data_IF_765076177612
#
_entry.id   IF_765076177612
#
_cell.length_a   1.000
_cell.length_b   1.000
_cell.length_c   1.000
_cell.angle_alpha   90.00
_cell.angle_beta   90.00
_cell.angle_gamma   90.00
#
_symmetry.space_group_name_H-M   'P 1'
#
loop_
_entity.id
_entity.type
_entity.pdbx_description
1 polymer ?
#
# COMPACT_ATOMS: atom_id res chain seq x y z
N UNK A 1 14.10 -15.82 -13.92
CA UNK A 1 13.12 -14.57 -12.58
C UNK A 1 12.03 -15.22 -12.41
N UNK A 2 12.01 -15.44 -11.12
CA UNK A 2 10.56 -16.18 -10.53
C UNK A 2 9.29 -14.87 -11.00
N UNK A 3 7.83 -14.87 -10.78
CA UNK A 3 6.94 -14.39 -10.57
C UNK A 3 7.18 -13.76 -8.93
N UNK A 4 6.58 -11.95 -9.13
CA UNK A 4 6.95 -11.12 -7.79
C UNK A 4 5.57 -12.38 -6.74
N UNK A 5 5.98 -12.41 -5.86
CA UNK A 5 4.64 -13.48 -4.40
C UNK A 5 4.43 -11.89 -3.78
N UNK A 6 3.50 -11.80 -3.61
CA UNK A 6 2.87 -11.03 -2.72
C UNK A 6 2.07 -11.62 -1.52
N UNK A 7 2.74 -11.39 -0.22
CA UNK A 7 2.17 -11.96 0.94
C UNK A 7 0.56 -10.67 1.43
N UNK A 8 -0.32 -11.25 1.81
CA UNK A 8 -1.49 -10.01 1.79
C UNK A 8 -2.46 -10.25 2.78
N UNK A 9 -3.49 -9.28 3.18
CA UNK A 9 -4.38 -9.67 3.89
C UNK A 9 -5.60 -8.81 3.14
N UNK A 10 -7.03 -9.23 3.33
CA UNK A 10 -8.10 -8.65 2.84
C UNK A 10 -8.64 -7.06 3.68
N UNK A 11 -8.79 -6.08 3.29
CA UNK A 11 -9.18 -5.02 3.83
C UNK A 11 -8.29 -4.71 4.80
N UNK A 12 -6.97 -4.47 4.11
CA UNK A 12 -5.97 -3.82 4.54
C UNK A 12 -5.28 -3.01 3.80
N UNK A 13 -3.91 -2.09 4.05
CA UNK A 13 -3.38 -1.82 3.17
C UNK A 13 -2.57 -2.32 1.74
N UNK A 14 -2.22 -3.64 2.04
CA UNK A 14 -1.99 -5.01 0.79
C UNK A 14 -3.04 -4.37 -0.11
N UNK A 15 -4.43 -3.91 -0.17
CA UNK A 15 -5.57 -4.09 -1.07
C UNK A 15 -4.63 -3.20 -2.57
N UNK A 16 -4.23 -1.80 -1.88
CA UNK A 16 -3.63 -1.01 -2.85
C UNK A 16 -2.54 -1.94 -3.65
N UNK A 17 -2.05 -3.06 -3.12
CA UNK A 17 -0.95 -3.61 -4.06
C UNK A 17 -1.38 -4.73 -5.01
N UNK A 18 -2.15 -5.28 -4.61
CA UNK A 18 -2.84 -6.46 -5.20
C UNK A 18 -4.20 -5.39 -6.27
N UNK A 19 -4.54 -4.39 -6.50
CA UNK A 19 -5.18 -3.53 -7.21
C UNK A 19 -4.29 -3.29 -8.17
N UNK A 20 -2.74 -2.46 -7.85
CA UNK A 20 -2.11 -2.38 -8.70
C UNK A 20 -1.70 -2.99 -9.77
N UNK A 21 -1.02 -4.99 -9.05
CA UNK A 21 -0.58 -5.97 -9.51
C UNK A 21 -2.07 -6.05 -10.79
N UNK A 22 -2.79 -6.03 -10.81
CA UNK A 22 -4.09 -6.33 -11.64
C UNK A 22 -3.89 -5.27 -12.65
N UNK A 23 -3.60 -3.98 -12.01
CA UNK A 23 -3.88 -2.83 -13.47
C UNK A 23 -2.59 -3.12 -14.32
N UNK A 24 -2.02 -3.63 -14.19
CA UNK A 24 -0.43 -3.91 -14.71
C UNK A 24 -0.50 -4.97 -15.47
N UNK A 25 -1.52 -5.78 -14.95
CA UNK A 25 -1.67 -7.20 -15.66
C UNK A 25 -0.40 -8.63 -15.89
N UNK A 26 0.65 -8.06 -15.11
CA UNK A 26 1.69 -8.51 -14.66
C UNK A 26 1.17 -10.07 -13.74
N UNK A 27 1.82 -11.36 -14.15
CA UNK A 27 1.79 -12.30 -13.46
C UNK A 27 2.24 -12.07 -11.78
N UNK A 28 1.86 -12.91 -10.84
CA UNK A 28 2.14 -13.14 -9.77
C UNK A 28 1.81 -13.76 -9.18
N UNK A 29 2.27 -14.06 -7.63
CA UNK A 29 2.04 -14.98 -6.67
C UNK A 29 1.22 -14.42 -5.93
N UNK A 30 -0.20 -15.17 -5.25
CA UNK A 30 -0.54 -14.39 -3.67
C UNK A 30 -0.89 -15.23 -2.90
N UNK A 31 -0.16 -15.19 -1.34
CA UNK A 31 -0.13 -15.79 -0.22
C UNK A 31 -0.96 -14.79 0.58
N UNK A 32 -2.30 -15.52 1.09
CA UNK A 32 -3.20 -15.01 2.06
C UNK A 32 -2.32 -15.23 3.74
N UNK A 33 -2.25 -14.27 4.52
CA UNK A 33 -1.58 -14.38 6.18
C UNK A 33 -2.51 -13.69 6.88
N UNK A 34 -3.11 -15.10 7.63
CA UNK A 34 -3.90 -14.85 8.38
C UNK A 34 -3.63 -15.06 9.89
N UNK A 35 -4.25 -14.13 10.76
CA UNK A 35 -4.04 -14.59 12.39
C UNK A 35 -2.62 -14.29 12.98
N UNK A 36 -2.31 -15.74 13.94
CA UNK A 36 -1.02 -16.38 13.95
C UNK A 36 -0.26 -16.02 13.33
N UNK A 37 -0.49 -16.36 11.69
CA UNK A 37 0.76 -16.44 10.93
C UNK A 37 1.51 -15.12 10.47
N UNK A 38 0.86 -13.88 11.14
CA UNK A 38 1.59 -12.76 11.38
C UNK A 38 2.48 -12.52 12.43
N UNK A 39 3.10 -13.42 12.82
CA UNK A 39 4.01 -13.80 13.72
C UNK A 39 4.87 -15.00 14.05
N UNK A 40 4.79 -15.92 12.25
CA UNK A 40 5.35 -16.73 12.02
C UNK A 40 6.95 -16.33 11.95
N UNK A 41 7.67 -16.96 12.18
CA UNK A 41 9.49 -16.82 11.90
C UNK A 41 9.86 -16.24 10.07
N UNK A 42 9.23 -17.26 9.49
CA UNK A 42 9.21 -16.74 8.19
C UNK A 42 8.15 -15.65 7.68
N UNK A 43 7.14 -15.13 8.37
CA UNK A 43 6.44 -13.87 7.88
C UNK A 43 7.31 -12.77 9.08
N UNK A 44 7.79 -13.10 9.82
CA UNK A 44 9.12 -11.54 10.68
C UNK A 44 10.04 -11.18 9.47
N UNK A 45 10.73 -12.62 8.98
CA UNK A 45 11.63 -12.14 8.14
C UNK A 45 11.74 -11.61 6.96
N UNK A 46 10.06 -11.81 6.79
CA UNK A 46 9.48 -10.87 5.38
C UNK A 46 9.15 -9.41 6.02
N UNK A 47 8.58 -9.13 6.79
CA UNK A 47 8.11 -8.06 7.15
C UNK A 47 8.88 -7.89 8.93
N UNK A 48 9.44 -7.04 9.15
CA UNK A 48 10.36 -6.90 10.75
C UNK A 48 8.63 -6.90 11.95
N UNK A 49 8.05 -6.06 11.56
CA UNK A 49 6.77 -5.77 12.35
C UNK A 49 5.54 -6.93 12.25
N UNK A 50 5.65 -8.17 11.98
CA UNK A 50 4.44 -8.80 11.37
C UNK A 50 3.27 -8.44 10.21
N UNK A 51 3.46 -7.38 9.65
CA UNK A 51 1.98 -6.75 8.93
C UNK A 51 2.10 -7.25 7.48
N UNK A 52 1.31 -6.50 6.59
CA UNK A 52 1.22 -6.56 5.63
C UNK A 52 0.64 -5.32 5.06
N UNK A 53 1.20 -5.12 3.44
CA UNK A 53 1.80 -5.99 2.56
C UNK A 53 3.41 -6.82 3.16
N UNK A 54 3.74 -7.45 2.35
CA UNK A 54 5.03 -7.95 1.92
C UNK A 54 5.52 -8.40 0.31
N UNK A 55 6.09 -7.91 -0.12
CA UNK A 55 6.33 -8.62 -1.20
C UNK A 55 7.71 -8.97 -1.78
N UNK A 56 7.51 -10.31 -1.88
CA UNK A 56 9.29 -11.01 -2.39
C UNK A 56 8.76 -10.80 -4.04
N UNK A 57 9.80 -9.96 -4.90
CA UNK A 57 10.57 -9.59 -5.81
C UNK A 57 10.77 -10.93 -6.80
N UNK A 58 11.36 -10.86 -8.23
CA UNK A 58 11.14 -11.54 -9.24
C UNK A 58 12.75 -11.93 -9.15
N UNK A 59 13.41 -11.03 -8.58
CA UNK A 59 15.07 -11.52 -8.00
C UNK A 59 15.15 -12.20 -6.28
N UNK A 60 14.20 -12.36 -5.81
CA UNK A 60 13.91 -12.89 -4.33
C UNK A 60 14.05 -12.48 -3.60
N UNK A 61 14.44 -10.83 -3.49
CA UNK A 61 14.70 -10.11 -2.42
C UNK A 61 13.05 -9.36 -2.00
N UNK A 62 13.12 -9.12 -0.70
CA UNK A 62 11.95 -8.86 0.14
C UNK A 62 11.53 -7.31 0.25
N UNK A 63 10.39 -6.62 0.32
CA UNK A 63 10.31 -5.44 0.40
C UNK A 63 8.83 -5.04 1.58
N UNK A 64 9.09 -4.32 2.21
CA UNK A 64 7.49 -4.01 3.04
C UNK A 64 7.23 -2.51 2.70
N UNK A 65 6.19 -2.00 3.30
CA UNK A 65 5.21 -1.05 2.48
C UNK A 65 4.98 -0.76 1.22
N UNK A 66 3.51 -0.39 1.66
CA UNK A 66 2.63 -0.97 0.37
C UNK A 66 2.87 0.53 -0.56
N UNK A 67 3.16 1.60 -0.39
CA UNK A 67 3.79 2.79 -1.13
C UNK A 67 4.72 2.50 -1.73
N UNK A 68 5.42 2.39 -0.93
CA UNK A 68 7.23 1.60 -1.82
C UNK A 68 7.25 0.73 -2.70
N UNK A 69 6.44 -0.36 -2.41
CA UNK A 69 5.92 -1.70 -3.21
C UNK A 69 5.18 -1.09 -4.50
N UNK A 70 4.26 -0.15 -4.30
CA UNK A 70 3.80 0.67 -5.45
C UNK A 70 4.65 1.12 -6.47
N UNK A 71 5.08 1.70 -6.21
CA UNK A 71 6.56 2.47 -6.68
C UNK A 71 7.48 1.43 -7.41
N UNK A 72 7.97 0.78 -6.83
CA UNK A 72 8.69 -0.38 -7.17
C UNK A 72 8.10 -1.08 -8.35
N UNK A 73 6.47 -1.41 -8.56
CA UNK A 73 5.97 -2.19 -9.28
C UNK A 73 5.66 -1.39 -10.40
N UNK A 74 5.16 0.28 -10.59
CA UNK A 74 5.57 0.89 -11.76
C UNK A 74 6.87 0.98 -12.35
N UNK A 75 7.72 0.99 -11.68
CA UNK A 75 9.25 1.39 -12.16
C UNK A 75 9.63 -0.13 -12.94
N UNK A 76 9.10 -1.28 -12.91
CA UNK A 76 9.69 -2.53 -12.93
C UNK A 76 8.88 -2.93 -14.16
N UNK A 77 7.58 -2.07 -14.64
CA UNK A 77 6.41 -2.12 -15.40
C UNK A 77 5.88 -0.43 -15.82
N UNK A 78 7.24 0.02 -16.90
CA UNK A 78 7.23 1.26 -17.61
C UNK A 78 6.31 1.10 -18.64
N UNK A 79 5.92 -0.46 -18.99
CA UNK A 79 4.71 0.16 -20.37
C UNK A 79 3.52 -0.02 -19.44
N UNK A 80 3.14 -0.05 -18.14
CA UNK A 80 1.99 -0.14 -17.91
C UNK A 80 1.43 1.79 -17.84
N UNK A 81 2.64 2.46 -18.05
CA UNK A 81 2.55 4.28 -18.17
C UNK A 81 1.93 5.01 -16.70
N UNK A 82 1.97 3.79 -15.76
CA UNK A 82 2.03 4.49 -14.22
C UNK A 82 2.53 5.38 -13.65
N UNK A 83 3.71 5.23 -14.33
CA UNK A 83 4.81 6.38 -13.68
C UNK A 83 5.51 7.38 -14.72
N UNK A 84 5.61 8.74 -14.37
CA UNK A 84 6.41 9.23 -15.18
C UNK A 84 7.93 9.18 -15.28
N UNK A 85 8.77 9.38 -16.23
CA UNK A 85 10.26 9.27 -16.36
C UNK A 85 11.14 9.50 -14.84
N UNK A 86 12.33 9.00 -14.83
CA UNK A 86 12.92 9.66 -13.72
C UNK A 86 13.65 11.00 -13.38
N UNK A 87 13.25 11.96 -12.83
CA UNK A 87 13.45 13.21 -12.79
C UNK A 87 12.36 14.19 -13.04
N UNK A 88 11.37 13.20 -13.98
CA UNK A 88 10.05 14.35 -14.26
C UNK A 88 9.09 14.82 -13.41
N UNK A 89 8.68 16.07 -13.72
CA UNK A 89 7.73 17.04 -12.79
C UNK A 89 6.34 15.87 -12.63
N UNK A 90 6.27 14.63 -14.06
CA UNK A 90 5.06 14.04 -13.77
C UNK A 90 5.07 13.14 -12.80
N UNK A 91 6.68 12.65 -12.80
CA UNK A 91 6.86 11.08 -11.30
C UNK A 91 6.90 11.85 -10.12
N UNK A 92 7.41 13.71 -10.24
CA UNK A 92 7.24 14.43 -8.69
C UNK A 92 6.15 14.24 -8.43
N UNK A 93 5.12 14.59 -9.10
CA UNK A 93 3.48 14.38 -8.72
C UNK A 93 3.01 13.60 -8.24
N UNK A 94 3.48 12.34 -8.71
CA UNK A 94 2.85 11.07 -8.61
C UNK A 94 3.41 10.83 -7.09
N UNK A 95 4.96 10.94 -6.66
CA UNK A 95 5.35 10.63 -5.60
C UNK A 95 4.97 12.13 -4.48
N UNK A 96 4.42 13.52 -4.63
CA UNK A 96 3.82 14.00 -3.84
C UNK A 96 2.30 13.41 -3.44
N UNK A 97 1.25 13.09 -4.19
CA UNK A 97 0.18 11.95 -3.88
C UNK A 97 0.53 10.74 -3.32
N UNK A 98 1.82 10.58 -3.33
CA UNK A 98 1.77 9.10 -2.82
C UNK A 98 2.36 9.27 -1.68
N UNK A 99 3.26 10.52 -1.01
CA UNK A 99 3.72 10.55 0.07
C UNK A 99 2.08 11.56 0.87
N UNK A 100 1.61 12.41 0.45
CA UNK A 100 0.50 12.47 1.20
C UNK A 100 -0.27 11.69 1.55
N UNK A 101 -0.53 10.59 0.57
CA UNK A 101 -1.72 9.93 0.86
C UNK A 101 -1.64 9.02 2.17
N UNK A 102 -0.30 8.60 2.28
CA UNK A 102 0.21 7.84 3.63
C UNK A 102 0.38 8.69 4.92
N UNK A 103 1.27 9.61 4.42
CA UNK A 103 1.96 11.00 5.33
C UNK A 103 0.41 11.65 6.01
N UNK A 104 -0.85 12.16 5.06
CA UNK A 104 -1.74 13.40 5.78
C UNK A 104 -3.20 12.56 5.77
N UNK A 105 -3.54 11.74 4.52
CA UNK A 105 -4.68 11.50 4.28
C UNK A 105 -5.21 10.26 4.87
N UNK A 106 -4.40 9.33 5.61
CA UNK A 106 -4.66 7.97 5.81
C UNK A 106 -4.86 7.77 7.15
N UNK A 107 -4.26 8.41 7.84
CA UNK A 107 -4.73 8.64 9.35
C UNK A 107 -6.09 9.04 9.28
N UNK A 108 -6.33 10.35 9.39
CA UNK A 108 -8.04 10.77 9.29
C UNK A 108 -8.59 10.04 8.56
N UNK A 109 -8.30 9.74 7.21
CA UNK A 109 -9.67 8.51 6.80
C UNK A 109 -9.98 7.15 7.81
N UNK A 110 -8.87 6.71 8.20
CA UNK A 110 -9.09 5.22 8.63
C UNK A 110 -9.66 5.35 10.23
N UNK A 111 -9.30 6.50 11.06
CA UNK A 111 -9.85 7.14 11.89
C UNK A 111 -11.60 7.14 11.66
N UNK A 112 -11.69 8.14 10.49
CA UNK A 112 -13.38 8.05 10.65
C UNK A 112 -13.93 6.96 9.81
N UNK A 113 -13.52 6.23 9.12
CA UNK A 113 -13.81 4.78 8.80
C UNK A 113 -14.35 4.21 10.11
N UNK A 114 -13.71 3.80 10.98
CA UNK A 114 -13.72 3.38 12.36
C UNK A 114 -14.82 3.73 13.36
N UNK A 115 -14.74 5.09 13.23
CA UNK A 115 -15.85 5.86 14.00
C UNK A 115 -17.10 5.67 13.52
N UNK A 116 -17.72 5.76 11.94
CA UNK A 116 -18.50 5.36 11.21
C UNK A 116 -19.19 3.82 11.44
N UNK A 117 -18.12 3.07 11.45
CA UNK A 117 -18.34 1.77 11.86
C UNK A 117 -18.66 1.43 13.33
N UNK A 118 -18.39 2.29 14.62
CA UNK A 118 -19.04 2.25 15.49
C UNK A 118 -20.33 2.99 15.77
N UNK A 119 -21.00 3.83 14.66
CA UNK A 119 -22.44 4.55 14.95
C UNK A 119 -22.21 5.72 15.01
N UNK A 120 -20.65 6.59 15.57
CA UNK A 120 -20.57 8.17 16.05
C UNK A 120 -20.76 9.18 14.83
N UNK A 121 -21.37 9.76 14.39
CA UNK A 121 -21.89 10.64 13.48
C UNK A 121 -21.19 12.11 14.10
N UNK A 122 -20.60 12.53 14.99
CA UNK A 122 -19.99 13.24 15.62
C UNK A 122 -18.06 13.55 15.69
N UNK A 123 -17.70 13.70 14.50
CA UNK A 123 -16.02 13.70 14.53
C UNK A 123 -15.48 15.16 14.68
N UNK A 124 -14.83 15.15 15.64
CA UNK A 124 -13.54 16.70 15.87
C UNK A 124 -13.22 17.01 14.59
N UNK A 125 -13.36 15.98 13.57
CA UNK A 125 -12.32 16.62 12.52
C UNK A 125 -13.28 17.57 11.16
N UNK A 126 -14.88 17.45 11.77
CA UNK A 126 -15.54 18.24 11.06
C UNK A 126 -14.76 19.47 11.52
N UNK A 127 -14.83 19.87 12.58
CA UNK A 127 -14.69 21.70 13.00
C UNK A 127 -13.24 21.68 12.31
N UNK A 128 -12.78 21.30 11.93
CA UNK A 128 -11.35 21.61 11.42
C UNK A 128 -10.98 22.07 9.99
N UNK A 129 -12.03 21.60 9.08
CA UNK A 129 -12.35 22.13 8.04
C UNK A 129 -12.76 23.06 7.36
N UNK A 130 -14.35 23.43 8.74
CA UNK A 130 -14.85 24.24 8.72
C UNK A 130 -14.17 26.03 8.73
N UNK A 131 -13.21 25.71 9.70
CA UNK A 131 -12.60 27.27 10.16
C UNK A 131 -11.68 27.61 8.86
N UNK A 132 -11.43 26.49 8.20
CA UNK A 132 -10.34 26.78 7.13
C UNK A 132 -11.03 27.23 5.60
N UNK A 133 -12.01 27.45 5.67
CA UNK A 133 -12.45 28.23 4.44
C UNK A 133 -13.45 29.63 4.56
#
# INVERSE_FOLDING_TARGET
MTRPRLYYMPRTRSSRVLWLLEEIGAPYDLTEIRGAQRRSEDHLLRHPLGRVPALQLGDGETMFESAAICLQLTDLNPGAGLIGPIGSTARALVYQWVVFAVAELEGPLFRWIHELGEGVTDSPAHDRFADAA
#
